data_IF_840686352582
#
_entry.id   IF_840686352582
#
_cell.length_a   1.000
_cell.length_b   1.000
_cell.length_c   1.000
_cell.angle_alpha   90.00
_cell.angle_beta   90.00
_cell.angle_gamma   90.00
#
_symmetry.space_group_name_H-M   'P 1'
#
loop_
_entity.id
_entity.type
_entity.pdbx_description
1 polymer ?
#
# COMPACT_ATOMS: atom_id res chain seq x y z
N UNK A 1 -13.56 -10.62 -28.54
CA UNK A 1 -13.31 -9.33 -28.86
C UNK A 1 -13.30 -8.79 -27.44
N UNK A 2 -12.22 -8.23 -27.06
CA UNK A 2 -11.48 -7.64 -25.51
C UNK A 2 -12.64 -6.50 -25.49
N UNK A 3 -12.75 -6.92 -24.43
CA UNK A 3 -13.94 -5.15 -24.72
C UNK A 3 -13.27 -4.15 -24.50
N UNK A 4 -13.64 -2.52 -24.71
CA UNK A 4 -12.55 -1.47 -25.07
C UNK A 4 -11.88 -1.24 -23.38
N UNK A 5 -12.74 -1.31 -22.58
CA UNK A 5 -11.63 -1.34 -21.06
C UNK A 5 -10.36 -1.88 -21.13
N UNK A 6 -10.09 -2.91 -22.08
CA UNK A 6 -8.59 -3.47 -21.75
C UNK A 6 -7.74 -2.79 -22.75
N UNK A 7 -8.08 -1.58 -23.64
CA UNK A 7 -7.53 -0.70 -24.32
C UNK A 7 -6.71 0.53 -23.83
N UNK A 8 -7.76 0.82 -22.54
CA UNK A 8 -7.42 2.03 -21.74
C UNK A 8 -6.20 2.04 -20.30
N UNK A 9 -6.15 0.43 -20.06
CA UNK A 9 -5.36 -0.14 -18.85
C UNK A 9 -3.72 -0.30 -19.24
N UNK A 10 -3.26 -0.03 -20.53
CA UNK A 10 -1.67 0.25 -21.26
C UNK A 10 -0.74 1.15 -20.50
N UNK A 11 -1.50 2.02 -19.88
CA UNK A 11 -0.70 3.38 -20.03
C UNK A 11 0.27 3.38 -18.41
N UNK A 12 -0.16 2.21 -17.10
CA UNK A 12 0.67 2.36 -16.11
C UNK A 12 1.73 1.25 -16.67
N UNK A 13 3.20 1.14 -16.47
CA UNK A 13 3.95 0.26 -16.84
C UNK A 13 4.19 0.68 -15.80
N UNK A 14 3.96 -1.12 -14.52
CA UNK A 14 4.01 -1.63 -13.72
C UNK A 14 5.44 -2.90 -14.02
N UNK A 15 6.27 -2.61 -13.85
CA UNK A 15 7.37 -3.26 -15.02
C UNK A 15 7.56 -4.56 -14.48
N UNK A 16 7.51 -5.18 -13.39
CA UNK A 16 7.03 -6.68 -12.79
C UNK A 16 6.21 -7.10 -14.04
N UNK A 17 4.85 -6.16 -13.59
CA UNK A 17 3.77 -7.42 -14.48
C UNK A 17 4.29 -7.37 -15.88
N UNK A 18 4.57 -6.62 -16.63
CA UNK A 18 4.62 -6.55 -17.91
C UNK A 18 5.63 -7.92 -18.15
N UNK A 19 6.99 -7.96 -17.35
CA UNK A 19 7.72 -8.85 -17.27
C UNK A 19 7.19 -10.57 -17.27
N UNK A 20 6.11 -10.41 -16.39
CA UNK A 20 5.49 -11.64 -15.90
C UNK A 20 4.58 -11.90 -16.51
N UNK A 21 3.91 -11.33 -17.60
CA UNK A 21 3.13 -11.60 -18.70
C UNK A 21 4.02 -11.79 -19.74
N UNK A 22 5.28 -11.70 -20.01
CA UNK A 22 6.03 -12.24 -21.05
C UNK A 22 6.95 -13.39 -20.73
N UNK A 23 6.91 -14.04 -19.30
CA UNK A 23 7.98 -14.91 -18.96
C UNK A 23 7.21 -16.09 -19.58
N UNK A 24 8.01 -16.84 -19.96
CA UNK A 24 7.49 -18.25 -20.68
C UNK A 24 7.60 -19.18 -19.55
N UNK A 25 6.36 -20.16 -19.53
CA UNK A 25 6.40 -20.95 -18.59
C UNK A 25 7.02 -21.54 -18.12
N UNK A 26 8.13 -21.92 -18.77
CA UNK A 26 9.50 -23.00 -18.71
C UNK A 26 10.07 -22.06 -17.38
N UNK A 27 9.93 -20.49 -17.73
CA UNK A 27 10.70 -19.67 -16.90
C UNK A 27 10.37 -19.57 -15.45
N UNK A 28 9.19 -19.44 -15.13
CA UNK A 28 8.17 -19.79 -13.29
C UNK A 28 8.87 -20.17 -12.95
N UNK A 29 9.39 -21.42 -12.56
CA UNK A 29 10.46 -21.83 -11.47
C UNK A 29 11.50 -21.13 -11.35
N UNK A 30 12.06 -20.86 -12.28
CA UNK A 30 13.65 -19.93 -12.18
C UNK A 30 13.22 -18.48 -11.66
N UNK A 31 12.22 -17.97 -11.88
CA UNK A 31 11.88 -16.83 -11.29
C UNK A 31 11.38 -16.93 -10.21
N UNK A 32 10.68 -17.82 -9.57
CA UNK A 32 10.10 -18.02 -7.95
C UNK A 32 11.55 -18.34 -7.57
N UNK A 33 12.77 -19.19 -7.72
CA UNK A 33 13.68 -19.43 -7.32
C UNK A 33 14.05 -18.12 -7.19
N UNK A 34 14.60 -17.43 -7.71
CA UNK A 34 15.55 -16.51 -8.06
C UNK A 34 14.77 -14.76 -7.32
N UNK A 35 13.79 -14.95 -7.03
CA UNK A 35 13.01 -14.18 -6.62
C UNK A 35 12.91 -13.96 -4.52
N UNK A 36 12.71 -15.44 -3.98
CA UNK A 36 12.28 -15.75 -2.90
C UNK A 36 13.42 -16.72 -2.41
N UNK A 37 13.92 -17.74 -3.13
CA UNK A 37 15.07 -18.60 -2.80
C UNK A 37 14.04 -20.09 -1.84
N UNK A 38 12.98 -20.15 -2.22
CA UNK A 38 12.53 -21.30 -1.52
C UNK A 38 13.23 -23.22 -1.12
N UNK A 39 13.35 -23.39 -2.55
CA UNK A 39 14.51 -24.03 -2.59
C UNK A 39 16.01 -24.50 -2.38
N UNK A 40 16.52 -23.27 -1.61
CA UNK A 40 17.49 -22.48 -1.45
C UNK A 40 18.36 -22.81 -0.06
N UNK A 41 18.63 -23.44 0.35
CA UNK A 41 19.58 -23.52 1.33
C UNK A 41 20.32 -22.32 1.43
N UNK A 42 20.45 -20.99 2.73
CA UNK A 42 21.20 -20.05 2.37
C UNK A 42 22.35 -20.13 3.04
N UNK A 43 23.41 -19.93 2.54
CA UNK A 43 24.34 -19.86 3.08
C UNK A 43 24.74 -19.32 4.29
N UNK A 44 25.66 -19.64 5.08
CA UNK A 44 26.60 -18.72 6.12
C UNK A 44 27.91 -18.30 5.40
N UNK A 45 27.90 -17.16 5.85
CA UNK A 45 29.41 -16.34 5.61
C UNK A 45 30.35 -16.88 5.72
N UNK A 46 30.21 -18.26 6.47
CA UNK A 46 31.80 -18.98 7.18
C UNK A 46 31.85 -20.13 5.87
N UNK A 47 30.23 -20.68 5.39
CA UNK A 47 30.57 -21.21 4.26
C UNK A 47 31.01 -21.06 2.81
N UNK A 48 30.63 -19.66 2.60
CA UNK A 48 31.12 -19.00 1.57
C UNK A 48 32.21 -18.71 1.09
N UNK A 49 33.23 -17.69 2.62
CA UNK A 49 34.21 -17.69 2.54
C UNK A 49 35.06 -19.49 2.80
N UNK A 50 34.74 -20.48 3.23
CA UNK A 50 35.77 -21.59 2.94
C UNK A 50 35.42 -21.88 1.52
N UNK A 51 34.25 -21.48 0.71
CA UNK A 51 34.34 -22.24 -0.58
C UNK A 51 35.14 -21.10 -1.29
N UNK A 52 34.81 -19.96 -1.24
CA UNK A 52 35.88 -19.07 -1.67
C UNK A 52 37.65 -19.48 -1.86
N UNK A 53 37.56 -19.74 -0.32
CA UNK A 53 39.04 -20.50 0.12
C UNK A 53 39.34 -21.74 -1.00
N UNK A 54 38.38 -22.27 -0.82
CA UNK A 54 39.03 -23.78 -2.02
C UNK A 54 38.56 -23.68 -3.58
N UNK A 55 38.26 -22.45 -3.65
CA UNK A 55 38.41 -22.17 -5.70
C UNK A 55 39.52 -21.41 -5.44
N UNK A 56 40.06 -20.77 -4.53
CA UNK A 56 41.48 -20.16 -4.57
C UNK A 56 42.09 -20.70 -4.50
N UNK A 57 42.20 -21.60 -3.60
CA UNK A 57 43.85 -22.32 -3.00
C UNK A 57 44.33 -21.56 -2.06
N UNK A 58 43.42 -20.85 -1.46
CA UNK A 58 44.02 -20.04 -0.24
C UNK A 58 43.44 -20.55 1.26
N UNK A 59 43.86 -20.20 2.55
CA UNK A 59 43.36 -20.52 3.76
C UNK A 59 42.28 -19.20 3.87
N UNK A 60 40.87 -20.07 4.26
CA UNK A 60 39.83 -19.21 4.48
C UNK A 60 40.16 -17.60 5.72
N UNK A 61 41.12 -17.78 6.38
CA UNK A 61 41.67 -16.64 7.44
C UNK A 61 41.89 -15.75 6.42
N UNK A 62 42.68 -15.61 5.35
CA UNK A 62 43.25 -15.04 4.33
C UNK A 62 42.30 -14.13 3.50
N UNK A 63 41.10 -15.08 2.84
CA UNK A 63 39.90 -14.89 2.25
C UNK A 63 38.88 -13.57 3.51
N UNK A 64 39.25 -13.37 4.70
CA UNK A 64 38.31 -12.88 5.87
C UNK A 64 38.93 -11.90 5.89
N UNK A 65 40.29 -11.61 5.95
CA UNK A 65 40.86 -10.26 5.90
C UNK A 65 41.05 -9.67 4.97
N UNK A 66 41.06 -9.87 3.59
CA UNK A 66 40.34 -9.35 2.35
C UNK A 66 39.11 -9.06 2.25
N UNK A 67 38.28 -9.47 2.59
CA UNK A 67 36.97 -9.20 2.52
C UNK A 67 36.08 -9.15 3.58
N UNK A 68 36.77 -8.67 4.71
CA UNK A 68 36.44 -8.01 5.87
C UNK A 68 34.91 -9.06 6.44
N UNK A 69 35.17 -8.79 8.05
CA UNK A 69 34.05 -9.91 9.00
C UNK A 69 32.68 -9.72 8.65
N UNK A 70 32.00 -9.28 7.87
CA UNK A 70 30.85 -8.69 7.48
C UNK A 70 30.19 -9.30 6.26
N UNK A 71 29.17 -10.10 6.61
CA UNK A 71 27.86 -10.47 4.93
C UNK A 71 27.69 -9.27 3.71
N UNK A 72 27.50 -8.61 4.60
CA UNK A 72 27.74 -7.17 3.98
C UNK A 72 29.15 -6.81 2.99
N UNK A 73 30.25 -6.65 3.74
CA UNK A 73 31.36 -6.83 2.84
C UNK A 73 32.08 -7.86 1.96
N UNK A 74 31.64 -9.28 2.29
CA UNK A 74 32.08 -10.04 1.26
C UNK A 74 30.95 -10.03 0.42
N UNK A 75 29.68 -9.42 -0.13
CA UNK A 75 28.72 -9.26 -0.84
C UNK A 75 29.52 -8.25 -1.93
N UNK A 76 30.04 -7.05 -1.53
CA UNK A 76 30.59 -6.04 -1.62
C UNK A 76 31.69 -6.58 -2.74
N UNK A 77 32.53 -7.55 -1.91
CA UNK A 77 33.93 -8.12 -2.88
C UNK A 77 33.38 -8.96 -3.68
N UNK A 78 32.62 -9.74 -3.38
CA UNK A 78 32.14 -10.57 -4.82
C UNK A 78 31.71 -9.93 -5.66
N UNK A 79 30.80 -8.59 -5.86
CA UNK A 79 30.35 -8.07 -6.57
C UNK A 79 31.09 -7.26 -7.87
N UNK A 80 32.39 -6.88 -6.62
CA UNK A 80 33.54 -6.13 -7.45
C UNK A 80 34.23 -6.69 -8.94
N UNK A 81 34.27 -8.19 -8.33
CA UNK A 81 35.05 -9.30 -9.72
C UNK A 81 33.72 -9.39 -10.16
N UNK A 82 32.85 -8.66 -10.60
CA UNK A 82 31.96 -9.08 -11.88
C UNK A 82 32.46 -8.28 -13.29
N UNK A 83 33.22 -8.70 -13.88
CA UNK A 83 33.60 -8.00 -15.20
C UNK A 83 33.03 -7.32 -16.59
N UNK A 84 31.60 -8.02 -16.68
CA UNK A 84 30.34 -7.85 -17.46
C UNK A 84 29.91 -8.83 -18.68
N UNK A 85 28.61 -9.15 -18.07
CA UNK A 85 27.79 -9.75 -18.09
C UNK A 85 27.59 -10.64 -19.89
N UNK A 86 28.15 -11.73 -19.97
CA UNK A 86 27.86 -13.00 -20.92
C UNK A 86 26.06 -12.98 -21.35
N UNK A 87 25.57 -13.09 -19.75
CA UNK A 87 24.63 -13.29 -19.91
C UNK A 87 23.73 -14.44 -19.41
N UNK A 88 24.08 -14.65 -18.33
CA UNK A 88 22.92 -15.83 -17.57
C UNK A 88 21.62 -15.68 -17.93
N UNK A 89 20.95 -16.66 -18.79
CA UNK A 89 19.45 -16.95 -18.32
C UNK A 89 18.57 -17.15 -17.44
N UNK A 90 17.38 -16.89 -17.23
CA UNK A 90 16.77 -17.05 -15.79
C UNK A 90 16.89 -18.54 -15.19
N UNK A 91 16.89 -19.32 -16.57
CA UNK A 91 17.27 -21.17 -15.94
C UNK A 91 18.78 -21.10 -15.34
N UNK A 92 19.96 -20.54 -16.09
CA UNK A 92 21.27 -20.82 -15.67
C UNK A 92 21.27 -20.16 -14.67
N UNK A 93 21.02 -18.80 -14.18
CA UNK A 93 21.31 -18.26 -12.35
C UNK A 93 20.32 -19.30 -12.10
N UNK A 94 19.33 -19.91 -12.06
CA UNK A 94 18.53 -20.79 -11.00
C UNK A 94 18.99 -21.96 -10.56
N UNK A 95 19.42 -22.52 -11.81
CA UNK A 95 20.73 -23.60 -11.50
C UNK A 95 21.51 -23.76 -10.72
N UNK A 96 22.44 -22.07 -11.08
CA UNK A 96 23.76 -21.76 -10.68
C UNK A 96 23.57 -21.55 -8.87
N UNK A 97 22.62 -21.15 -8.87
CA UNK A 97 22.04 -20.84 -7.40
C UNK A 97 21.55 -21.95 -6.52
N UNK A 98 21.12 -23.09 -7.27
CA UNK A 98 20.35 -24.26 -6.18
C UNK A 98 21.75 -25.27 -6.22
N UNK A 99 22.87 -25.16 -7.29
CA UNK A 99 24.48 -25.95 -7.26
C UNK A 99 25.08 -25.22 -6.05
N UNK A 100 25.50 -23.76 -5.67
CA UNK A 100 25.15 -23.33 -4.57
C UNK A 100 24.67 -24.22 -2.82
N UNK A 101 23.59 -24.30 -3.42
CA UNK A 101 22.60 -23.80 -1.86
C UNK A 101 22.14 -25.06 -1.83
N UNK A 102 22.23 -26.27 -2.55
CA UNK A 102 21.86 -27.40 -2.12
C UNK A 102 22.79 -28.67 -2.47
N UNK A 103 23.53 -29.36 -1.01
CA UNK A 103 24.32 -30.05 -0.76
C UNK A 103 24.15 -31.45 -2.10
N UNK A 104 22.80 -31.87 -2.29
CA UNK A 104 22.42 -32.73 -3.42
C UNK A 104 22.79 -32.57 -4.92
N UNK A 105 23.28 -31.56 -4.66
CA UNK A 105 23.22 -31.41 -6.42
C UNK A 105 24.74 -30.86 -6.78
N UNK A 106 25.88 -31.33 -6.00
CA UNK A 106 26.99 -31.15 -6.06
C UNK A 106 27.52 -29.45 -6.68
N UNK A 107 29.02 -28.95 -5.75
CA UNK A 107 29.25 -27.80 -5.64
C UNK A 107 29.98 -27.96 -6.95
N UNK A 108 29.25 -28.16 -8.26
CA UNK A 108 29.84 -27.75 -9.78
C UNK A 108 30.05 -26.72 -10.43
N UNK A 109 29.60 -25.64 -9.46
CA UNK A 109 29.69 -24.00 -9.86
C UNK A 109 31.00 -23.09 -9.05
N UNK A 110 31.62 -22.88 -10.06
CA UNK A 110 32.84 -22.08 -8.98
C UNK A 110 31.98 -20.52 -9.20
N UNK A 111 32.77 -20.09 -7.60
CA UNK A 111 32.21 -18.69 -7.34
C UNK A 111 32.93 -17.93 -8.86
N UNK A 112 34.03 -17.91 -9.30
CA UNK A 112 34.54 -17.21 -9.97
C UNK A 112 33.99 -17.34 -11.69
N UNK A 113 33.31 -18.37 -12.07
CA UNK A 113 32.65 -18.27 -13.09
C UNK A 113 31.29 -17.70 -13.12
N UNK A 114 30.74 -17.54 -11.80
CA UNK A 114 29.58 -16.96 -11.34
C UNK A 114 29.97 -15.47 -11.77
N UNK A 115 30.66 -15.06 -10.98
CA UNK A 115 31.23 -13.44 -11.06
C UNK A 115 31.43 -12.83 -13.11
N UNK A 116 32.16 -13.55 -13.61
CA UNK A 116 32.55 -13.42 -14.94
C UNK A 116 31.22 -13.39 -15.79
N UNK A 117 30.08 -14.32 -15.13
CA UNK A 117 28.88 -14.73 -16.00
C UNK A 117 27.79 -13.08 -15.66
N UNK A 118 28.10 -12.61 -14.76
CA UNK A 118 26.85 -11.59 -14.47
C UNK A 118 27.34 -9.90 -14.45
N UNK A 119 26.57 -9.47 -14.44
CA UNK A 119 27.28 -7.97 -14.39
C UNK A 119 26.56 -7.36 -12.59
N UNK A 120 27.56 -6.10 -12.58
CA UNK A 120 27.25 -6.06 -11.02
C UNK A 120 26.30 -5.79 -10.49
N UNK A 121 24.98 -5.68 -10.85
CA UNK A 121 23.70 -5.40 -10.49
C UNK A 121 22.83 -6.66 -10.18
N UNK A 122 23.13 -7.77 -11.10
CA UNK A 122 22.94 -9.20 -11.14
C UNK A 122 23.79 -9.70 -10.06
N UNK A 123 24.75 -9.69 -9.67
CA UNK A 123 25.61 -10.19 -9.16
C UNK A 123 25.38 -9.45 -7.48
N UNK A 124 24.79 -8.25 -7.55
CA UNK A 124 24.88 -7.55 -5.96
C UNK A 124 23.02 -8.55 -5.48
N UNK A 125 22.29 -8.91 -6.23
CA UNK A 125 20.80 -9.31 -6.32
C UNK A 125 21.16 -10.77 -5.89
N UNK A 126 21.97 -11.52 -6.29
CA UNK A 126 22.22 -13.21 -6.75
C UNK A 126 22.56 -13.22 -5.22
N UNK A 127 24.08 -12.86 -5.10
CA UNK A 127 24.86 -12.79 -3.50
C UNK A 127 24.03 -12.60 -2.50
N UNK A 128 23.28 -11.29 -2.27
CA UNK A 128 22.01 -10.88 -1.61
C UNK A 128 20.96 -12.14 -1.37
N UNK A 129 20.73 -13.09 -2.00
CA UNK A 129 19.87 -13.96 -2.35
C UNK A 129 20.54 -15.32 -1.43
N UNK A 130 21.63 -15.70 -2.09
CA UNK A 130 22.66 -16.94 -1.70
C UNK A 130 23.17 -16.42 -0.12
N UNK A 131 23.27 -15.24 0.15
CA UNK A 131 23.77 -15.28 1.33
C UNK A 131 22.62 -14.85 2.99
N UNK A 132 21.11 -14.98 1.99
CA UNK A 132 20.50 -14.54 3.11
C UNK A 132 20.44 -12.78 3.36
N UNK A 133 21.61 -11.99 3.03
CA UNK A 133 21.26 -11.05 2.87
C UNK A 133 20.57 -9.31 2.20
N UNK A 134 19.64 -10.51 1.57
CA UNK A 134 18.54 -9.85 0.97
C UNK A 134 17.29 -9.52 1.84
N UNK A 135 16.73 -8.37 2.29
CA UNK A 135 15.32 -8.60 2.50
C UNK A 135 14.80 -8.55 0.82
N UNK A 136 14.32 -9.90 0.85
CA UNK A 136 13.68 -10.41 -0.46
C UNK A 136 12.35 -9.94 -0.50
N UNK A 137 11.51 -9.81 -1.22
CA UNK A 137 10.22 -9.63 -1.94
C UNK A 137 9.35 -10.96 -0.91
N UNK A 138 9.11 -10.37 0.24
CA UNK A 138 8.54 -11.35 0.89
C UNK A 138 7.24 -12.11 0.45
N UNK A 139 6.97 -13.01 0.50
CA UNK A 139 5.73 -14.09 -0.34
C UNK A 139 5.09 -13.19 0.16
N UNK A 140 4.46 -12.33 1.24
CA UNK A 140 3.14 -11.64 1.39
C UNK A 140 3.71 -10.12 0.96
N UNK A 141 4.66 -9.45 0.60
CA UNK A 141 5.05 -8.33 0.09
C UNK A 141 4.51 -8.59 -1.80
N UNK A 142 4.51 -9.80 -1.66
CA UNK A 142 4.35 -10.58 -3.24
C UNK A 142 3.34 -10.28 -3.34
N UNK A 143 2.21 -11.47 -2.35
CA UNK A 143 1.12 -11.55 -2.28
C UNK A 143 0.17 -9.86 -2.33
N UNK A 144 0.42 -9.05 -1.32
CA UNK A 144 0.54 -7.89 -1.83
C UNK A 144 0.39 -7.07 -3.30
N UNK A 145 1.21 -7.34 -3.78
CA UNK A 145 1.79 -6.43 -5.65
C UNK A 145 0.71 -7.65 -6.10
N UNK A 146 0.56 -8.74 -5.41
CA UNK A 146 -0.25 -9.62 -6.71
C UNK A 146 -1.77 -9.31 -6.39
N UNK A 147 -2.53 -8.81 -5.37
CA UNK A 147 -3.77 -8.44 -4.72
C UNK A 147 -4.05 -7.04 -5.44
N UNK A 148 -2.83 -6.03 -5.56
CA UNK A 148 -3.30 -4.71 -6.33
C UNK A 148 -3.56 -4.55 -8.00
N UNK A 149 -3.31 -6.10 -8.51
CA UNK A 149 -3.43 -6.76 -10.01
C UNK A 149 -4.27 -7.36 -9.84
N UNK A 150 -5.61 -7.42 -8.93
CA UNK A 150 -6.89 -7.90 -8.89
C UNK A 150 -7.01 -9.78 -8.67
N UNK A 151 -6.20 -10.01 -8.14
CA UNK A 151 -6.36 -11.16 -7.46
C UNK A 151 -7.44 -11.44 -6.79
N UNK A 152 -8.63 -11.82 -6.48
CA UNK A 152 -9.84 -11.98 -5.34
C UNK A 152 -9.21 -12.99 -3.98
N UNK A 153 -9.89 -12.21 -3.16
CA UNK A 153 -9.66 -13.24 -1.86
C UNK A 153 -10.15 -15.01 -1.92
N UNK A 154 -10.98 -15.14 -2.99
CA UNK A 154 -11.26 -16.52 -3.02
C UNK A 154 -10.24 -17.27 -3.91
N UNK A 155 -9.68 -16.76 -4.78
CA UNK A 155 -8.45 -17.12 -5.34
C UNK A 155 -7.48 -17.92 -4.67
N UNK A 156 -7.31 -16.79 -3.91
CA UNK A 156 -6.15 -16.86 -2.43
C UNK A 156 -6.60 -17.84 -1.85
N UNK A 157 -7.98 -17.86 -1.68
CA UNK A 157 -8.10 -19.37 -0.44
C UNK A 157 -8.24 -20.20 -1.32
N UNK A 158 -8.51 -20.90 -2.44
CA UNK A 158 -9.07 -21.89 -3.28
C UNK A 158 -6.95 -22.20 -3.73
N UNK A 159 -6.35 -21.17 -3.96
CA UNK A 159 -4.94 -21.36 -4.27
C UNK A 159 -3.83 -21.68 -2.93
N UNK A 160 -4.89 -21.99 -1.68
CA UNK A 160 -4.01 -21.91 -0.49
C UNK A 160 -2.84 -20.80 -0.15
N UNK A 161 -2.96 -19.45 -0.57
CA UNK A 161 -1.65 -18.69 -0.55
C UNK A 161 -2.26 -17.56 0.43
N UNK A 162 -2.70 -17.92 2.00
CA UNK A 162 -2.88 -17.37 2.82
C UNK A 162 -2.18 -18.17 4.02
N UNK A 163 -1.42 -19.67 4.02
CA UNK A 163 -0.71 -20.01 4.57
C UNK A 163 0.49 -20.01 4.07
N UNK A 164 1.84 -20.18 5.97
CA UNK A 164 3.20 -20.66 5.20
C UNK A 164 3.41 -21.74 4.51
N UNK A 165 2.66 -22.49 3.85
CA UNK A 165 2.44 -23.58 2.86
C UNK A 165 2.47 -23.20 1.76
N UNK A 166 2.03 -21.38 1.51
CA UNK A 166 1.92 -21.44 0.05
C UNK A 166 2.46 -21.75 -0.96
N UNK A 167 1.74 -22.22 -2.25
CA UNK A 167 2.40 -22.71 -3.49
C UNK A 167 2.79 -21.38 -4.59
N UNK A 168 3.90 -20.91 -4.49
CA UNK A 168 3.96 -19.59 -4.95
C UNK A 168 3.94 -20.10 -6.72
N UNK A 169 4.18 -21.54 -6.64
CA UNK A 169 4.20 -22.05 -8.30
C UNK A 169 2.50 -21.71 -9.01
N UNK A 170 1.47 -22.16 -7.80
CA UNK A 170 0.08 -21.97 -8.36
C UNK A 170 -0.26 -20.42 -8.04
N UNK A 171 0.16 -19.52 -7.05
CA UNK A 171 0.16 -18.54 -7.38
C UNK A 171 0.68 -17.66 -8.59
N UNK A 172 1.65 -18.08 -9.16
CA UNK A 172 2.09 -17.56 -10.33
C UNK A 172 1.29 -17.93 -11.53
N UNK A 173 1.07 -19.20 -11.41
CA UNK A 173 -0.07 -19.96 -12.77
C UNK A 173 -1.39 -19.56 -12.70
N UNK A 174 -1.84 -18.77 -11.72
CA UNK A 174 -3.30 -18.02 -11.27
C UNK A 174 -3.04 -16.82 -11.97
N UNK A 175 -1.52 -16.01 -11.82
CA UNK A 175 -1.84 -14.41 -12.39
C UNK A 175 -1.36 -14.86 -13.76
N UNK A 176 -0.63 -15.66 -14.02
CA UNK A 176 0.04 -15.66 -16.12
C UNK A 176 -0.89 -16.28 -16.88
N UNK A 177 -1.86 -17.44 -16.64
CA UNK A 177 -2.86 -17.87 -17.14
C UNK A 177 -3.96 -17.24 -17.25
N UNK A 178 -4.66 -16.91 -16.30
CA UNK A 178 -5.81 -15.93 -16.09
C UNK A 178 -6.26 -14.30 -16.17
N UNK A 179 -5.40 -14.00 -17.50
CA UNK A 179 -5.79 -12.53 -17.47
C UNK A 179 -6.88 -11.61 -17.81
N UNK A 180 -8.13 -12.86 -17.95
CA UNK A 180 -9.31 -12.11 -17.70
C UNK A 180 -10.04 -11.79 -16.62
N UNK A 181 -9.13 -12.18 -15.69
CA UNK A 181 -10.00 -12.25 -14.12
C UNK A 181 -9.02 -11.25 -13.34
N UNK A 182 -7.99 -10.68 -13.65
CA UNK A 182 -7.54 -9.53 -13.20
C UNK A 182 -8.73 -8.36 -12.88
N UNK A 183 -9.43 -8.30 -11.71
CA UNK A 183 -9.89 -7.47 -11.03
C UNK A 183 -9.43 -6.10 -11.29
N UNK A 184 -9.40 -5.34 -12.48
CA UNK A 184 -8.80 -4.06 -11.89
C UNK A 184 -9.42 -3.08 -11.15
N UNK A 185 -9.82 -3.69 -10.01
CA UNK A 185 -10.36 -3.12 -8.97
C UNK A 185 -8.98 -2.46 -7.94
N UNK A 186 -8.11 -1.62 -8.59
CA UNK A 186 -7.66 -0.62 -7.61
C UNK A 186 -8.42 0.65 -7.96
N UNK A 187 -9.60 0.55 -7.50
CA UNK A 187 -9.79 1.90 -6.90
C UNK A 187 -9.49 3.14 -7.52
N UNK A 188 -10.28 3.23 -8.55
CA UNK A 188 -10.17 4.52 -9.84
C UNK A 188 -11.53 5.55 -9.77
N UNK A 189 -11.77 5.33 -7.91
CA UNK A 189 -12.54 7.01 -7.52
C UNK A 189 -11.63 6.73 -5.70
N UNK A 190 -10.70 6.36 -5.27
CA UNK A 190 -10.14 6.01 -3.90
C UNK A 190 -8.89 7.58 -4.23
N UNK A 191 -9.45 8.71 -5.00
CA UNK A 191 -8.42 10.05 -4.74
C UNK A 191 -8.50 10.17 -3.37
N UNK A 192 -7.80 9.97 -2.33
CA UNK A 192 -8.02 10.74 -1.17
C UNK A 192 -7.99 11.70 -1.31
N UNK A 193 -9.19 12.34 -0.57
CA UNK A 193 -9.58 13.68 -0.35
C UNK A 193 -8.22 14.33 0.96
N UNK A 194 -7.86 14.89 0.74
CA UNK A 194 -6.60 15.85 1.81
C UNK A 194 -7.69 16.46 2.80
N UNK A 195 -7.55 16.08 4.12
CA UNK A 195 -8.71 16.74 5.22
C UNK A 195 -7.92 18.14 5.77
N UNK A 196 -8.10 19.39 5.38
CA UNK A 196 -8.20 20.27 5.83
C UNK A 196 -8.49 21.00 7.07
N UNK A 197 -7.41 21.12 7.96
CA UNK A 197 -8.12 21.85 9.26
C UNK A 197 -8.44 23.35 8.96
N UNK A 198 -10.09 23.74 9.54
CA UNK A 198 -10.90 24.82 9.25
C UNK A 198 -9.75 25.86 10.26
N UNK A 199 -8.97 27.05 9.24
CA UNK A 199 -8.89 28.50 9.93
C UNK A 199 -8.91 29.50 9.33
N UNK A 200 -9.35 30.42 9.81
CA UNK A 200 -9.53 31.64 9.19
C UNK A 200 -8.41 32.43 8.78
N UNK A 201 -7.08 31.94 8.74
CA UNK A 201 -5.83 32.28 7.78
C UNK A 201 -6.07 31.58 6.57
N UNK A 202 -6.85 30.67 5.85
CA UNK A 202 -7.23 30.20 4.84
C UNK A 202 -8.02 31.57 3.94
N UNK A 203 -6.88 31.76 2.69
CA UNK A 203 -7.84 32.36 1.24
C UNK A 203 -8.46 31.31 0.69
N UNK A 204 -9.90 31.06 0.86
CA UNK A 204 -10.94 30.36 0.26
C UNK A 204 -10.87 30.60 -1.61
N UNK A 205 -10.78 32.31 -1.65
CA UNK A 205 -11.13 32.14 -3.40
C UNK A 205 -9.42 31.58 -3.97
N UNK A 206 -8.50 31.48 -3.87
CA UNK A 206 -7.20 30.78 -3.90
C UNK A 206 -7.64 28.77 -4.11
N UNK A 207 -8.60 28.65 -3.32
CA UNK A 207 -8.66 27.34 -3.00
C UNK A 207 -9.82 27.26 -4.23
N UNK A 208 -9.40 25.83 -5.35
CA UNK A 208 -10.17 25.25 -6.23
C UNK A 208 -10.49 26.09 -7.42
N UNK A 209 -9.78 27.37 -7.14
CA UNK A 209 -10.45 27.93 -8.73
C UNK A 209 -11.81 28.93 -8.33
N UNK A 210 -12.17 29.08 -6.84
CA UNK A 210 -13.48 29.66 -6.29
C UNK A 210 -14.54 28.29 -6.00
N UNK A 211 -14.34 27.25 -6.18
CA UNK A 211 -15.47 26.17 -6.46
C UNK A 211 -15.59 25.20 -4.97
N UNK A 212 -16.40 25.10 -4.86
CA UNK A 212 -17.08 24.27 -3.76
C UNK A 212 -18.03 23.24 -4.00
N UNK A 213 -18.08 21.83 -3.00
CA UNK A 213 -19.67 21.45 -3.07
C UNK A 213 -19.94 21.17 -1.86
N UNK A 214 -21.24 21.71 -1.36
CA UNK A 214 -21.36 21.04 0.05
C UNK A 214 -22.73 19.86 -0.26
N UNK A 215 -22.34 18.61 0.58
CA UNK A 215 -22.89 17.61 0.56
C UNK A 215 -23.25 17.23 2.08
N UNK A 216 -24.64 17.10 2.03
CA UNK A 216 -24.82 16.72 3.02
C UNK A 216 -24.83 15.83 3.69
N UNK A 217 -24.26 15.89 5.57
CA UNK A 217 -24.22 14.96 6.56
C UNK A 217 -22.65 14.68 6.31
N UNK A 218 -22.06 14.55 7.73
CA UNK A 218 -20.73 14.19 7.76
C UNK A 218 -20.01 12.95 7.73
N UNK A 219 -19.23 12.62 6.74
CA UNK A 219 -19.02 11.32 6.66
C UNK A 219 -19.63 10.04 6.44
N UNK A 220 -20.45 10.45 5.81
CA UNK A 220 -21.77 9.57 5.23
C UNK A 220 -21.12 8.71 3.52
N UNK A 221 -19.79 8.74 3.23
CA UNK A 221 -19.54 8.29 1.97
C UNK A 221 -19.72 7.03 1.42
N UNK A 222 -20.33 6.81 0.92
CA UNK A 222 -21.19 5.34 -0.17
C UNK A 222 -20.65 5.30 -1.74
N UNK A 223 -20.57 4.09 -2.19
CA UNK A 223 -20.22 4.25 -3.67
C UNK A 223 -20.98 3.06 -4.41
N UNK A 224 -21.21 3.63 -5.43
CA UNK A 224 -21.96 2.71 -6.09
C UNK A 224 -20.90 2.33 -7.72
N UNK A 225 -21.48 0.87 -7.94
CA UNK A 225 -20.22 0.63 -9.04
C UNK A 225 -20.94 -0.62 -9.90
N UNK A 226 -20.99 -0.22 -11.09
CA UNK A 226 -21.26 -0.65 -12.47
C UNK A 226 -20.14 -1.20 -13.28
N UNK A 227 -20.30 -2.03 -14.38
CA UNK A 227 -19.09 -2.04 -15.78
C UNK A 227 -18.78 -0.86 -16.11
N UNK A 228 -19.84 0.11 -16.61
CA UNK A 228 -19.66 1.43 -17.04
C UNK A 228 -19.11 2.28 -16.30
N UNK A 229 -19.05 2.45 -14.87
CA UNK A 229 -18.86 3.63 -14.00
C UNK A 229 -18.93 3.34 -12.10
N UNK A 230 -18.36 4.08 -11.79
CA UNK A 230 -17.97 4.22 -10.35
C UNK A 230 -18.85 5.66 -9.84
N UNK A 231 -19.27 5.43 -8.95
CA UNK A 231 -20.25 6.97 -8.46
C UNK A 231 -20.05 6.71 -7.03
N UNK A 232 -19.77 8.18 -6.21
CA UNK A 232 -19.69 8.38 -5.17
C UNK A 232 -20.96 8.90 -5.14
N UNK A 233 -21.91 8.91 -3.45
CA UNK A 233 -23.16 9.14 -3.18
C UNK A 233 -23.02 9.18 -1.56
N UNK A 234 -23.88 9.97 -1.20
CA UNK A 234 -24.43 9.87 0.30
C UNK A 234 -25.21 8.83 0.60
N UNK A 235 -25.07 8.16 1.98
CA UNK A 235 -26.53 7.56 2.39
C UNK A 235 -27.53 7.86 2.10
N UNK A 236 -27.94 9.43 2.03
CA UNK A 236 -28.90 9.60 1.89
C UNK A 236 -29.23 9.98 0.06
N UNK A 237 -28.54 9.89 -0.30
CA UNK A 237 -28.89 9.58 -2.15
C UNK A 237 -28.04 11.06 -2.38
N UNK A 238 -27.56 11.64 -2.53
CA UNK A 238 -26.78 12.34 -2.94
C UNK A 238 -25.38 12.32 -4.08
N UNK A 239 -25.68 12.28 -4.87
CA UNK A 239 -24.17 11.94 -5.47
C UNK A 239 -23.13 13.38 -5.61
N UNK A 240 -22.15 13.00 -5.72
CA UNK A 240 -21.16 14.24 -5.63
C UNK A 240 -20.12 13.85 -6.66
N UNK A 241 -19.59 12.66 -7.36
CA UNK A 241 -18.56 12.89 -8.08
C UNK A 241 -18.46 11.63 -8.81
N UNK A 242 -18.25 11.15 -9.66
CA UNK A 242 -18.24 9.75 -10.60
C UNK A 242 -17.23 9.64 -11.23
N UNK A 243 -16.71 8.35 -11.94
CA UNK A 243 -15.61 7.93 -12.92
C UNK A 243 -17.00 7.40 -14.18
N UNK A 244 -16.87 7.66 -15.24
CA UNK A 244 -17.49 7.03 -16.40
C UNK A 244 -15.89 6.62 -17.18
N UNK A 245 -15.88 5.31 -17.07
CA UNK A 245 -14.58 4.86 -17.54
C UNK A 245 -14.51 5.08 -18.98
N UNK A 246 -15.60 5.01 -19.73
CA UNK A 246 -15.34 5.28 -21.46
C UNK A 246 -14.69 7.24 -21.31
N UNK A 247 -14.98 7.76 -20.27
CA UNK A 247 -15.15 9.47 -20.90
C UNK A 247 -13.92 9.71 -19.57
N UNK A 248 -12.78 9.25 -19.67
CA UNK A 248 -12.20 9.82 -18.66
C UNK A 248 -11.53 11.17 -18.74
N UNK A 249 -11.55 11.62 -19.72
CA UNK A 249 -11.69 12.97 -19.69
C UNK A 249 -12.42 14.02 -19.39
N UNK A 250 -13.33 13.45 -18.84
CA UNK A 250 -14.49 14.75 -18.31
C UNK A 250 -13.77 15.05 -16.95
N UNK A 251 -14.03 16.64 -16.96
CA UNK A 251 -13.68 17.42 -15.88
C UNK A 251 -14.98 17.09 -15.01
N UNK A 252 -14.98 17.67 -13.88
CA UNK A 252 -15.67 17.64 -12.85
C UNK A 252 -17.60 17.54 -13.25
N UNK A 253 -17.36 19.20 -13.67
CA UNK A 253 -18.56 19.96 -13.89
C UNK A 253 -19.33 18.80 -14.86
N UNK A 254 -18.61 18.42 -15.77
CA UNK A 254 -19.23 17.18 -17.21
C UNK A 254 -19.40 16.21 -16.44
N UNK A 255 -18.48 15.35 -15.81
CA UNK A 255 -19.54 14.29 -14.70
C UNK A 255 -20.46 14.46 -14.17
N UNK A 256 -20.44 15.74 -13.66
CA UNK A 256 -21.80 15.87 -12.10
C UNK A 256 -23.08 16.39 -13.32
N UNK A 257 -23.13 16.85 -14.85
CA UNK A 257 -23.76 16.95 -15.64
C UNK A 257 -24.01 15.67 -16.15
N UNK A 258 -23.50 14.73 -16.57
CA UNK A 258 -23.89 13.43 -16.95
C UNK A 258 -24.77 12.53 -15.83
N UNK A 259 -24.51 12.29 -14.20
CA UNK A 259 -24.60 12.09 -13.57
C UNK A 259 -26.54 12.94 -13.30
N UNK A 260 -26.48 13.59 -13.52
CA UNK A 260 -28.15 14.78 -13.90
C UNK A 260 -28.73 14.17 -15.05
N UNK A 261 -27.89 14.33 -15.84
CA UNK A 261 -28.92 13.10 -17.25
C UNK A 261 -29.19 11.72 -17.12
N UNK A 262 -28.62 11.27 -16.29
CA UNK A 262 -28.61 9.77 -15.92
C UNK A 262 -29.88 9.73 -15.25
N UNK A 263 -29.41 10.35 -13.83
CA UNK A 263 -31.48 10.63 -12.85
C UNK A 263 -32.54 10.77 -13.98
N UNK A 264 -32.78 11.86 -14.96
CA UNK A 264 -33.63 12.73 -15.37
C UNK A 264 -33.72 11.23 -16.77
N UNK A 265 -32.79 10.43 -16.79
CA UNK A 265 -33.79 9.23 -17.94
C UNK A 265 -34.33 7.81 -17.81
N UNK A 266 -34.89 8.34 -15.97
CA UNK A 266 -35.14 7.49 -15.16
C UNK A 266 -34.71 6.13 -15.31
N UNK A 267 -33.31 5.81 -15.25
CA UNK A 267 -32.70 4.85 -14.17
C UNK A 267 -32.62 4.61 -12.80
N UNK A 268 -32.85 3.36 -12.61
CA UNK A 268 -32.62 3.19 -11.37
C UNK A 268 -31.02 3.33 -10.70
N UNK A 269 -30.96 4.38 -9.70
CA UNK A 269 -29.90 4.43 -9.52
C UNK A 269 -29.41 4.83 -7.89
N UNK A 270 -28.59 4.63 -7.40
CA UNK A 270 -27.86 4.06 -6.09
C UNK A 270 -28.24 6.15 -5.78
N UNK A 271 -28.83 7.10 -5.96
CA UNK A 271 -28.99 8.20 -5.70
C UNK A 271 -30.34 9.50 -6.40
N UNK A 272 -30.92 9.87 -5.61
CA UNK A 272 -31.79 10.80 -6.40
C UNK A 272 -31.56 12.20 -6.31
N UNK A 273 -30.48 13.07 -6.00
CA UNK A 273 -29.63 14.47 -5.88
C UNK A 273 -28.52 14.17 -6.54
N UNK A 274 -27.87 15.27 -7.23
CA UNK A 274 -26.50 15.76 -7.80
C UNK A 274 -25.80 17.07 -6.62
N UNK A 275 -24.85 16.54 -5.80
CA UNK A 275 -24.85 17.96 -5.56
C UNK A 275 -23.61 18.86 -6.45
N UNK A 276 -24.17 19.48 -7.14
CA UNK A 276 -23.24 20.36 -7.77
C UNK A 276 -22.86 21.46 -7.26
N UNK A 277 -21.20 21.51 -8.51
CA UNK A 277 -20.22 22.70 -7.87
C UNK A 277 -21.30 24.07 -7.73
N UNK A 278 -20.87 25.52 -6.65
CA UNK A 278 -21.24 26.11 -6.34
C UNK A 278 -19.71 27.46 -6.53
N UNK A 279 -20.35 28.68 -5.91
CA UNK A 279 -18.99 29.55 -6.28
C UNK A 279 -18.71 29.37 -4.20
N UNK A 280 -17.96 29.65 -3.86
CA UNK A 280 -17.46 29.37 -2.98
C UNK A 280 -17.46 30.73 -1.84
N UNK A 281 -18.91 30.91 -1.10
CA UNK A 281 -19.39 31.92 -0.20
C UNK A 281 -18.45 32.46 0.89
N UNK A 282 -18.76 33.79 1.23
CA UNK A 282 -18.11 34.11 2.56
C UNK A 282 -17.24 33.53 3.42
N UNK A 283 -16.49 33.64 4.23
CA UNK A 283 -15.54 32.68 4.98
C UNK A 283 -17.46 32.40 6.33
N UNK A 284 -17.58 33.76 6.52
CA UNK A 284 -19.10 33.43 7.80
C UNK A 284 -20.05 31.89 7.41
N UNK A 285 -20.28 32.07 5.95
CA UNK A 285 -20.88 31.59 5.61
C UNK A 285 -20.58 29.80 5.61
N UNK A 286 -19.13 29.54 4.98
CA UNK A 286 -18.62 28.64 5.41
C UNK A 286 -19.12 27.68 6.50
N UNK A 287 -18.56 28.72 7.36
CA UNK A 287 -18.35 28.60 9.20
C UNK A 287 -20.01 27.74 9.48
N UNK A 288 -21.41 28.19 8.95
CA UNK A 288 -22.72 27.35 9.18
C UNK A 288 -23.02 26.36 8.59
N UNK A 289 -22.53 26.25 7.09
CA UNK A 289 -22.22 24.87 6.11
C UNK A 289 -21.57 24.32 6.75
N UNK A 290 -20.36 24.24 7.70
CA UNK A 290 -20.26 22.82 8.08
C UNK A 290 -20.16 22.13 9.09
N UNK A 291 -21.25 23.11 10.11
CA UNK A 291 -21.89 22.51 11.09
C UNK A 291 -22.65 20.70 11.01
N UNK A 292 -23.61 21.22 9.76
CA UNK A 292 -24.71 20.04 9.68
C UNK A 292 -23.39 19.50 8.36
N UNK A 293 -22.93 19.85 6.91
CA UNK A 293 -22.60 19.28 6.18
C UNK A 293 -21.00 19.68 6.19
N UNK A 294 -20.47 18.36 5.05
CA UNK A 294 -19.12 18.30 4.48
C UNK A 294 -19.16 19.35 3.11
N UNK A 295 -17.93 20.24 3.62
CA UNK A 295 -17.61 21.14 2.56
C UNK A 295 -16.52 20.54 2.04
N UNK A 296 -16.86 20.08 0.65
CA UNK A 296 -15.59 19.75 -0.18
C UNK A 296 -14.82 21.12 -1.04
N UNK A 297 -13.60 20.94 -1.42
CA UNK A 297 -13.11 21.49 -2.79
C UNK A 297 -12.94 20.22 -3.65
N UNK A 298 -13.47 20.10 -4.46
CA UNK A 298 -13.37 18.95 -4.99
C UNK A 298 -11.98 18.92 -6.70
N UNK A 299 -11.33 18.04 -6.95
CA UNK A 299 -10.82 17.89 -7.87
C UNK A 299 -11.77 18.18 -9.12
N UNK A 300 -11.38 19.72 -10.00
CA UNK A 300 -11.95 20.13 -11.07
C UNK A 300 -11.63 19.15 -12.30
N UNK A 301 -10.45 18.47 -12.41
CA UNK A 301 -9.47 18.01 -13.81
C UNK A 301 -10.33 16.72 -13.73
N UNK A 302 -9.67 16.44 -15.35
CA UNK A 302 -10.13 15.09 -15.33
C UNK A 302 -9.29 14.31 -14.92
N UNK A 303 -10.43 13.16 -13.99
CA UNK A 303 -9.92 12.29 -13.30
C UNK A 303 -8.50 11.78 -13.38
N UNK A 304 -7.72 11.59 -12.83
CA UNK A 304 -6.48 11.00 -12.92
C UNK A 304 -5.98 9.96 -11.58
N UNK A 305 -5.84 8.91 -11.84
CA UNK A 305 -5.30 7.93 -10.38
C UNK A 305 -4.07 8.43 -9.42
N UNK A 306 -3.51 8.85 -10.30
CA UNK A 306 -1.81 9.73 -9.02
C UNK A 306 -2.59 11.01 -8.40
N UNK A 307 -3.79 11.71 -9.00
CA UNK A 307 -3.71 13.06 -8.45
C UNK A 307 -5.00 13.18 -6.86
N UNK A 308 -5.03 13.98 -6.24
CA UNK A 308 -6.19 13.96 -5.25
C UNK A 308 -7.31 14.22 -5.48
N UNK A 309 -8.41 13.92 -5.08
CA UNK A 309 -9.80 13.91 -5.31
C UNK A 309 -10.10 15.15 -4.89
N UNK A 310 -9.21 16.63 -4.54
CA UNK A 310 -9.25 17.33 -3.87
C UNK A 310 -9.16 17.29 -2.14
N UNK A 311 -10.14 18.30 -1.52
CA UNK A 311 -9.54 18.24 -0.21
C UNK A 311 -11.80 19.09 0.78
N UNK A 312 -11.11 18.56 1.90
CA UNK A 312 -12.24 18.48 2.50
C UNK A 312 -11.75 19.30 3.98
N UNK A 313 -12.69 19.79 4.12
CA UNK A 313 -12.84 21.08 5.60
C UNK A 313 -13.22 20.36 6.28
N UNK A 314 -12.12 20.23 7.58
CA UNK A 314 -12.63 19.55 8.45
C UNK A 314 -12.29 20.77 10.30
N UNK A 315 -13.50 20.66 10.52
CA UNK A 315 -13.21 21.83 11.95
C UNK A 315 -11.96 20.99 12.80
N UNK A 316 -11.49 22.24 12.99
CA UNK A 316 -9.74 21.71 13.67
C UNK A 316 -9.77 20.85 14.89
N UNK A 317 -11.02 21.09 15.67
CA UNK A 317 -11.73 20.53 17.02
C UNK A 317 -11.64 19.36 16.64
N UNK A 318 -12.45 18.68 15.54
CA UNK A 318 -12.43 17.41 15.52
C UNK A 318 -11.12 17.01 15.06
N UNK A 319 -10.06 17.73 14.86
CA UNK A 319 -8.90 16.96 14.40
C UNK A 319 -8.40 16.38 15.64
N UNK A 320 -8.27 14.96 15.99
CA UNK A 320 -8.02 14.49 17.29
C UNK A 320 -6.45 13.72 17.05
N UNK A 321 -5.18 14.08 18.13
CA UNK A 321 -4.26 13.29 18.21
C UNK A 321 -4.48 12.27 18.73
N UNK A 322 -3.45 11.34 18.94
CA UNK A 322 -3.98 9.97 19.74
C UNK A 322 -2.92 9.39 19.53
N UNK A 323 -2.48 8.54 20.43
CA UNK A 323 -1.47 7.41 20.52
C UNK A 323 -2.16 6.03 19.63
N UNK A 324 -0.97 5.45 19.11
CA UNK A 324 -1.92 3.97 18.57
C UNK A 324 -1.44 2.75 19.53
N UNK A 325 -2.13 2.35 19.92
CA UNK A 325 -1.66 1.59 21.10
C UNK A 325 -2.49 -0.06 20.94
N UNK A 326 -2.95 -0.43 19.79
CA UNK A 326 -2.97 -1.91 19.15
C UNK A 326 -2.65 -2.03 17.32
N UNK A 327 -2.67 -2.40 16.64
CA UNK A 327 -3.34 -3.13 15.60
C UNK A 327 -3.94 -4.75 15.26
N UNK A 328 -4.45 -4.95 14.55
CA UNK A 328 -4.77 -6.24 13.75
C UNK A 328 -5.31 -5.67 12.23
N UNK A 329 -4.31 -6.64 11.43
CA UNK A 329 -4.55 -6.79 9.78
C UNK A 329 -5.37 -7.73 9.68
N UNK A 330 -6.78 -7.99 8.90
CA UNK A 330 -7.60 -8.62 8.65
C UNK A 330 -8.24 -8.02 7.17
N UNK A 331 -8.10 -9.01 6.71
CA UNK A 331 -8.75 -9.53 5.17
C UNK A 331 -7.97 -8.31 4.13
N UNK A 332 -6.68 -7.67 4.55
CA UNK A 332 -5.94 -6.25 3.61
C UNK A 332 -6.18 -4.89 4.13
N UNK A 333 -7.23 -4.88 5.36
CA UNK A 333 -7.46 -3.56 5.60
C UNK A 333 -6.89 -3.90 7.29
N UNK A 334 -6.44 -2.60 7.93
CA UNK A 334 -5.72 -2.48 9.17
C UNK A 334 -6.94 -2.16 10.34
N UNK A 335 -7.39 -2.78 11.41
CA UNK A 335 -7.61 -2.45 12.61
C UNK A 335 -7.20 -1.55 13.31
N UNK A 336 -7.36 -0.46 13.82
CA UNK A 336 -5.69 -0.01 14.86
C UNK A 336 -7.10 0.50 16.17
N UNK A 337 -6.56 0.71 17.48
CA UNK A 337 -6.40 0.99 18.66
C UNK A 337 -6.05 2.10 19.18
N UNK A 338 -6.55 3.33 19.47
CA UNK A 338 -6.08 4.31 19.80
C UNK A 338 -6.24 5.09 21.41
N UNK A 339 -5.34 5.19 21.79
CA UNK A 339 -5.47 5.75 23.15
C UNK A 339 -5.54 7.37 23.16
N UNK A 340 -6.15 7.89 24.02
CA UNK A 340 -5.68 9.72 24.78
C UNK A 340 -5.11 9.34 26.04
N UNK A 341 -4.96 10.50 26.14
CA UNK A 341 -4.47 11.02 27.66
C UNK A 341 -5.56 11.28 28.62
N UNK A 342 -5.37 10.64 29.85
CA UNK A 342 -6.32 11.16 31.21
C UNK A 342 -5.25 11.27 32.54
N UNK A 343 -5.08 12.50 32.22
CA UNK A 343 -4.27 13.20 33.22
C UNK A 343 -2.56 12.77 32.56
N UNK A 344 -2.13 12.00 33.42
CA UNK A 344 -0.36 11.15 32.93
C UNK A 344 -0.87 9.29 32.43
N UNK A 345 -1.83 9.31 32.50
CA UNK A 345 -2.00 7.91 31.86
C UNK A 345 -3.08 8.01 30.26
N UNK A 346 -2.85 6.48 29.58
CA UNK A 346 -3.28 6.63 28.45
C UNK A 346 -3.95 5.67 28.92
N UNK A 347 -5.63 6.14 28.16
CA UNK A 347 -6.81 5.40 28.40
C UNK A 347 -7.63 5.30 26.63
N UNK A 348 -7.74 3.93 26.58
CA UNK A 348 -8.05 3.41 25.46
C UNK A 348 -9.41 4.45 24.83
N UNK A 349 -9.18 5.07 23.95
CA UNK A 349 -10.28 5.85 22.96
C UNK A 349 -11.27 5.75 21.69
N UNK A 350 -11.15 4.18 21.80
CA UNK A 350 -11.67 3.67 20.51
C UNK A 350 -10.68 2.80 19.45
N UNK A 351 -11.61 2.97 18.25
CA UNK A 351 -10.83 2.31 16.95
C UNK A 351 -11.77 2.30 15.50
N UNK A 352 -10.65 2.37 14.52
CA UNK A 352 -11.41 2.43 13.34
C UNK A 352 -10.42 1.16 13.01
N UNK A 353 -11.32 1.16 11.74
CA UNK A 353 -10.64 0.03 10.30
C UNK A 353 -10.35 1.32 9.10
N UNK A 354 -8.78 0.91 8.70
CA UNK A 354 -8.19 1.54 7.13
C UNK A 354 -7.94 0.64 6.66
N UNK A 355 -9.06 1.07 5.59
CA UNK A 355 -9.76 -0.26 4.04
C UNK A 355 -8.96 0.60 2.84
N UNK A 356 -8.18 1.57 3.06
CA UNK A 356 -7.32 2.43 1.88
C UNK A 356 -5.74 1.90 1.63
N UNK A 357 -6.13 1.10 0.52
CA UNK A 357 -4.53 0.66 0.59
C UNK A 357 -3.39 1.83 0.74
N UNK A 358 -3.24 2.50 0.36
CA UNK A 358 -1.84 3.37 0.39
C UNK A 358 -1.91 4.36 1.90
N UNK A 359 -3.31 4.32 2.69
CA UNK A 359 -3.13 4.23 4.48
C UNK A 359 -2.48 2.92 4.92
N UNK A 360 -2.95 2.22 4.42
CA UNK A 360 -2.91 0.79 4.91
C UNK A 360 -1.59 0.25 4.40
N UNK A 361 -0.58 0.49 3.63
CA UNK A 361 0.49 0.77 2.83
C UNK A 361 1.64 1.60 3.76
N UNK A 362 1.18 3.20 4.26
CA UNK A 362 2.11 4.12 4.87
C UNK A 362 1.93 3.44 6.32
N UNK A 363 0.97 2.71 7.06
CA UNK A 363 0.63 2.20 8.33
C UNK A 363 1.75 1.23 8.31
N UNK A 364 1.83 -0.23 7.14
CA UNK A 364 2.96 -0.78 7.40
C UNK A 364 4.54 -0.23 7.37
N UNK A 365 4.48 0.76 6.51
CA UNK A 365 5.82 1.49 6.45
C UNK A 365 6.21 2.08 7.94
N UNK A 366 5.52 2.65 8.71
CA UNK A 366 5.38 3.29 9.70
C UNK A 366 5.57 2.34 11.12
N UNK A 367 5.22 1.23 10.80
CA UNK A 367 5.00 0.50 11.72
C UNK A 367 6.51 -0.61 12.05
N UNK A 368 6.99 -0.86 10.49
CA UNK A 368 8.50 -1.72 10.24
C UNK A 368 9.19 -0.62 10.71
N UNK A 369 9.35 0.85 10.47
CA UNK A 369 10.00 1.88 11.32
C UNK A 369 10.70 1.92 12.63
N UNK A 370 9.52 1.20 13.09
CA UNK A 370 9.01 1.51 14.99
C UNK A 370 9.69 -0.02 15.33
N UNK A 371 9.76 -0.86 14.56
CA UNK A 371 10.49 -2.24 14.59
C UNK A 371 9.27 -3.10 15.73
N UNK A 372 8.23 -2.76 15.41
CA UNK A 372 7.22 -3.30 16.22
C UNK A 372 7.14 -4.45 15.06
N UNK A 373 7.45 -5.77 16.25
CA UNK A 373 7.08 -7.16 15.27
C UNK A 373 6.73 -7.67 13.99
N UNK A 374 7.50 -8.73 14.12
CA UNK A 374 7.03 -9.18 12.21
C UNK A 374 5.77 -9.63 12.00
N UNK A 375 4.66 -8.96 11.52
CA UNK A 375 2.97 -9.09 10.85
C UNK A 375 3.13 -10.62 10.60
N UNK A 376 2.59 -11.61 11.68
CA UNK A 376 1.65 -12.31 11.28
C UNK A 376 0.56 -12.15 10.96
N UNK A 377 0.34 -12.38 9.49
CA UNK A 377 -1.46 -12.29 9.16
C UNK A 377 -2.59 -13.24 9.61
N UNK A 378 -2.29 -13.42 11.30
CA UNK A 378 -3.17 -13.84 12.49
C UNK A 378 -4.26 -12.70 12.16
N UNK A 379 -5.52 -13.29 13.01
CA UNK A 379 -6.54 -12.37 13.72
C UNK A 379 -6.12 -12.25 14.89
N UNK A 380 -4.67 -12.15 15.05
CA UNK A 380 -3.83 -11.99 16.53
C UNK A 380 -4.06 -10.12 16.75
N UNK A 381 -4.61 -9.60 17.83
CA UNK A 381 -4.03 -8.29 17.54
C UNK A 381 -2.53 -8.15 18.49
N UNK A 382 -2.30 -7.07 17.83
CA UNK A 382 -0.54 -6.86 17.95
C UNK A 382 -0.65 -5.81 18.84
N UNK A 383 -0.30 -5.63 20.13
CA UNK A 383 -0.21 -4.74 21.33
C UNK A 383 1.26 -3.58 21.10
N UNK A 384 1.29 -2.37 20.65
CA UNK A 384 2.24 -0.98 20.64
C UNK A 384 2.80 -1.21 22.15
N UNK A 385 3.83 -1.70 22.76
CA UNK A 385 4.61 -0.78 23.97
C UNK A 385 4.27 0.05 24.54
N UNK A 386 4.21 0.46 25.62
CA UNK A 386 3.84 2.00 26.13
C UNK A 386 5.43 2.94 25.50
N UNK A 387 6.34 2.13 25.59
CA UNK A 387 7.45 2.96 25.09
C UNK A 387 7.35 3.58 23.95
N UNK A 388 6.59 2.96 23.37
CA UNK A 388 6.46 3.14 21.38
C UNK A 388 5.38 4.15 21.87
N UNK A 389 5.87 5.70 21.35
CA UNK A 389 4.81 6.67 21.15
C UNK A 389 4.76 6.83 19.80
N UNK A 390 3.82 6.21 19.16
CA UNK A 390 3.47 6.39 17.76
C UNK A 390 2.18 7.20 17.69
N UNK A 391 2.32 8.53 17.31
CA UNK A 391 0.84 9.23 16.73
C UNK A 391 0.57 9.32 15.66
N UNK A 392 -1.09 9.17 16.04
CA UNK A 392 -1.82 9.30 14.88
C UNK A 392 -2.73 10.26 15.04
N UNK A 393 -3.40 11.47 13.80
CA UNK A 393 -3.98 11.93 13.62
C UNK A 393 -5.55 11.33 13.23
N UNK A 394 -6.53 11.74 14.15
CA UNK A 394 -7.83 11.29 13.60
C UNK A 394 -8.93 12.03 13.94
N UNK A 395 -10.21 12.18 12.92
CA UNK A 395 -10.94 13.06 12.50
C UNK A 395 -12.22 12.28 13.23
N UNK A 396 -12.55 12.98 14.15
CA UNK A 396 -14.01 11.93 14.79
C UNK A 396 -14.51 13.94 15.48
N UNK A 397 -15.92 13.63 15.11
CA UNK A 397 -16.95 14.80 15.53
C UNK A 397 -17.22 15.25 16.54
N UNK A 398 -17.26 13.64 17.70
CA UNK A 398 -17.66 13.51 19.40
C UNK A 398 -16.92 12.69 19.50
N UNK A 399 -17.11 12.91 20.95
CA UNK A 399 -16.79 11.43 22.12
C UNK A 399 -18.06 11.64 22.83
N UNK A 400 -18.41 9.82 22.49
CA UNK A 400 -19.22 9.35 23.25
C UNK A 400 -19.03 9.62 24.73
N UNK A 401 -19.61 10.09 25.68
CA UNK A 401 -19.60 10.70 27.02
C UNK A 401 -19.63 9.44 27.77
N UNK A 402 -20.14 7.98 27.48
CA UNK A 402 -20.72 7.03 28.03
C UNK A 402 -19.74 6.13 28.06
N UNK A 403 -18.78 6.12 27.13
CA UNK A 403 -17.64 5.39 27.03
C UNK A 403 -16.71 5.26 26.57
N UNK A 404 -17.22 6.49 26.84
CA UNK A 404 -15.36 8.12 26.36
C UNK A 404 -14.24 7.67 25.14
N UNK A 405 -15.42 6.75 23.94
CA UNK A 405 -14.98 6.47 22.81
C UNK A 405 -15.34 7.77 21.79
N UNK A 406 -14.06 7.90 20.83
CA UNK A 406 -14.89 8.92 19.72
C UNK A 406 -15.66 8.41 18.61
N UNK A 407 -16.39 9.09 18.26
CA UNK A 407 -17.87 8.63 17.33
C UNK A 407 -17.15 8.97 16.25
N UNK A 408 -17.46 8.20 14.96
CA UNK A 408 -17.37 7.46 13.29
C UNK A 408 -15.66 8.43 12.85
N UNK A 409 -14.62 8.02 13.99
CA UNK A 409 -12.66 8.15 14.22
C UNK A 409 -12.76 7.81 12.45
N UNK A 410 -12.12 8.95 11.90
CA UNK A 410 -11.65 8.79 10.07
C UNK A 410 -9.99 8.87 10.05
N UNK A 411 -9.24 7.72 9.71
CA UNK A 411 -8.08 8.02 9.72
C UNK A 411 -7.51 9.15 9.05
N UNK A 412 -6.93 10.09 9.45
CA UNK A 412 -6.15 11.23 8.69
C UNK A 412 -4.67 11.02 8.48
N UNK A 413 -3.66 11.09 9.52
CA UNK A 413 -2.29 10.37 9.08
C UNK A 413 -1.94 10.75 10.22
N UNK A 414 -0.11 9.43 9.78
CA UNK A 414 0.61 9.33 11.00
C UNK A 414 1.04 11.36 11.19
N UNK A 415 1.57 11.64 12.10
CA UNK A 415 2.33 12.79 12.43
C UNK A 415 3.46 12.49 13.88
N UNK A 416 4.35 12.33 12.54
CA UNK A 416 5.80 11.57 13.37
C UNK A 416 6.72 13.08 14.13
N UNK A 417 5.94 14.56 13.77
CA UNK A 417 6.83 15.28 14.35
C UNK A 417 6.02 15.89 15.88
N UNK A 418 5.21 15.25 16.15
CA UNK A 418 4.37 15.05 17.47
C UNK A 418 4.83 13.85 18.37
N UNK A 419 4.73 14.16 19.72
CA UNK A 419 5.24 13.57 20.86
C UNK A 419 3.70 13.04 21.93
N UNK A 420 4.25 12.56 23.27
CA UNK A 420 3.74 12.24 23.97
C UNK A 420 2.52 13.43 24.67
N UNK A 421 3.39 14.32 24.39
CA UNK A 421 2.62 16.07 24.77
C UNK A 421 1.60 16.03 24.14
N UNK A 422 1.82 15.89 22.73
CA UNK A 422 0.77 16.76 21.84
C UNK A 422 -0.75 15.16 21.88
N UNK A 423 -0.93 14.29 22.55
CA UNK A 423 -1.79 13.40 22.82
C UNK A 423 -2.53 13.97 23.33
N UNK A 424 -4.22 14.35 23.09
CA UNK A 424 -5.71 15.23 23.47
C UNK A 424 -5.43 14.58 24.49
N UNK A 425 -5.87 15.44 25.93
CA UNK A 425 -6.54 15.13 26.82
C UNK A 425 -8.05 14.88 27.23
N UNK A 426 -8.78 13.72 27.46
CA UNK A 426 -10.14 13.60 27.44
C UNK A 426 -10.71 14.67 27.73
N UNK A 427 -10.22 15.33 28.71
CA UNK A 427 -10.99 16.53 29.57
C UNK A 427 -11.07 17.73 28.29
N UNK A 428 -10.25 17.99 27.61
CA UNK A 428 -10.34 18.45 26.20
C UNK A 428 -11.55 18.48 25.12
N UNK A 429 -11.70 17.23 25.09
CA UNK A 429 -12.55 16.59 24.25
C UNK A 429 -14.45 16.65 24.93
N UNK A 430 -14.50 16.35 26.02
CA UNK A 430 -15.50 16.73 26.70
C UNK A 430 -15.80 17.77 26.89
N UNK A 431 -15.45 19.13 26.83
CA UNK A 431 -15.95 20.13 27.31
C UNK A 431 -16.52 21.04 25.81
#
# INVERSE_FOLDING_TARGET
MSSKYELYTKGTKKPLLSYLKQASNSDIDSIIRLFFGEDCAKWTYGKMVGHVASDTGVFAEVVKDIVGDTKESLIESLVSESEGGSGWNLAEASWAMKSFTNPDFGQDVSWKDCARAMNQIEAKLFWRTVLGARRGMSKHTFLKAVKRNGVTDEMISQANLVNDKMNLREAFYTMVMNPSNFSDENYVLYTNRRLLAWNEDINLVDYNGGLCQVIEGKGNRVLHRTDDYVIEHTKGGVAYDALFFEEGSLKLEERLSRLGDMLSQGESLPYDEVAYLRSIPPWNEIEGLCDENTVRFPNLAPYRPDDYGGYLMVIKEHIQTVRLSWYKVVGGSVNIGFDAMDGTDLMPTGSLTITDLNKVSSFHRTMKRWNVEEFSLGDSRIEIPDELCIIVEIVSPSLDGSSMHFKHPVFHQFNEDKGISDIVQIVDVIA
#
